data_IF_297309467651
#
_entry.id   IF_297309467651
#
_cell.length_a   1.000
_cell.length_b   1.000
_cell.length_c   1.000
_cell.angle_alpha   90.00
_cell.angle_beta   90.00
_cell.angle_gamma   90.00
#
_symmetry.space_group_name_H-M   'P 1'
#
loop_
_entity.id
_entity.type
_entity.pdbx_description
1 polymer ?
#
# COMPACT_ATOMS: atom_id res chain seq x y z
N UNK A 1 0.41 13.94 4.54
CA UNK A 1 1.80 13.19 5.33
C UNK A 1 2.91 14.50 5.79
N UNK A 2 2.75 15.37 6.65
CA UNK A 2 3.55 16.75 6.97
C UNK A 2 4.08 16.76 8.25
N UNK A 3 4.24 15.63 8.87
CA UNK A 3 5.02 15.17 9.82
C UNK A 3 5.70 13.63 10.64
N UNK A 4 6.12 13.45 11.56
CA UNK A 4 6.70 12.31 11.56
C UNK A 4 6.45 12.26 13.37
N UNK A 5 5.56 11.58 13.44
CA UNK A 5 4.76 11.11 15.08
C UNK A 5 5.99 9.61 15.24
N UNK A 6 6.68 9.94 16.39
CA UNK A 6 7.16 9.01 17.41
C UNK A 6 6.31 8.57 18.19
N UNK A 7 5.99 7.26 18.74
CA UNK A 7 5.11 6.55 19.90
C UNK A 7 6.07 5.85 20.74
N UNK A 8 6.35 6.00 21.97
CA UNK A 8 6.68 4.66 22.62
C UNK A 8 5.86 4.03 23.03
N UNK A 9 6.32 2.76 23.21
CA UNK A 9 4.75 1.18 23.03
C UNK A 9 6.04 0.66 24.31
N UNK A 10 5.20 0.90 25.28
CA UNK A 10 5.56 -0.19 26.62
C UNK A 10 4.68 -1.21 26.29
N UNK A 11 5.60 -2.87 26.63
CA UNK A 11 4.62 -3.50 26.81
C UNK A 11 4.79 -4.52 28.14
N UNK A 12 3.43 -5.01 29.02
CA UNK A 12 4.01 -6.08 30.12
C UNK A 12 3.51 -7.04 30.09
N UNK A 13 4.26 -8.02 29.93
CA UNK A 13 3.24 -9.40 30.09
C UNK A 13 3.70 -10.20 31.62
N UNK A 14 1.94 -10.52 31.86
CA UNK A 14 1.78 -10.72 32.56
C UNK A 14 0.51 -12.05 32.86
N UNK A 15 0.32 -12.80 33.48
CA UNK A 15 0.02 -14.21 33.89
C UNK A 15 -0.67 -14.36 32.48
N UNK A 16 -0.20 -15.26 31.18
CA UNK A 16 -0.67 -15.06 30.05
C UNK A 16 -1.68 -14.28 29.15
N UNK A 17 -1.17 -12.97 29.80
CA UNK A 17 -1.85 -11.61 28.86
C UNK A 17 -0.67 -10.57 28.87
N UNK A 18 -0.63 -9.55 27.26
CA UNK A 18 0.16 -8.73 26.92
C UNK A 18 -0.62 -7.51 27.20
N UNK A 19 0.00 -6.62 28.15
CA UNK A 19 -0.58 -5.29 27.82
C UNK A 19 -0.11 -4.27 26.98
N UNK A 20 -0.14 -3.64 25.98
CA UNK A 20 0.36 -2.64 25.55
C UNK A 20 0.02 -1.13 25.67
N UNK A 21 1.01 -0.50 25.96
CA UNK A 21 0.37 1.05 26.48
C UNK A 21 1.61 2.07 25.76
N UNK A 22 0.84 3.09 24.91
CA UNK A 22 1.47 4.32 24.80
C UNK A 22 1.56 5.18 25.93
N UNK A 23 2.99 5.00 26.30
CA UNK A 23 3.51 5.85 27.13
C UNK A 23 3.78 7.11 26.91
N UNK A 24 4.59 7.57 25.92
CA UNK A 24 4.51 9.13 25.00
C UNK A 24 4.20 8.95 23.77
N UNK A 25 4.12 10.25 23.16
CA UNK A 25 4.22 10.44 21.90
C UNK A 25 5.02 11.64 21.68
N UNK A 26 5.75 11.53 20.62
CA UNK A 26 6.20 13.12 20.26
C UNK A 26 6.13 13.60 18.41
N UNK A 27 5.61 14.61 18.39
CA UNK A 27 5.45 15.39 16.94
C UNK A 27 6.86 15.35 16.40
N UNK A 28 7.62 15.27 15.45
CA UNK A 28 8.74 15.83 14.83
C UNK A 28 7.86 16.67 13.27
N UNK A 29 7.87 17.99 13.62
CA UNK A 29 7.04 19.25 12.30
C UNK A 29 8.42 18.88 11.60
N UNK A 30 7.97 19.10 9.81
CA UNK A 30 8.96 19.23 8.96
C UNK A 30 9.85 17.54 9.22
N UNK A 31 9.64 16.60 9.19
CA UNK A 31 9.92 15.13 8.70
C UNK A 31 8.86 14.15 8.20
N UNK A 32 7.74 15.30 7.85
CA UNK A 32 7.10 14.41 6.75
C UNK A 32 7.72 13.32 5.95
N UNK A 33 6.56 12.84 4.96
CA UNK A 33 7.43 12.43 3.76
C UNK A 33 7.34 13.44 2.76
N UNK A 34 6.19 14.22 2.64
CA UNK A 34 5.80 15.49 1.50
C UNK A 34 7.02 16.30 1.92
N UNK A 35 7.18 16.76 3.35
CA UNK A 35 8.20 17.75 3.28
C UNK A 35 9.67 17.57 2.90
N UNK A 36 10.08 15.94 3.03
CA UNK A 36 11.21 15.52 1.96
C UNK A 36 11.42 15.55 1.12
N UNK A 37 10.19 14.75 0.51
CA UNK A 37 9.89 14.90 -1.17
C UNK A 37 10.12 16.39 -1.47
N UNK A 38 9.45 17.48 -1.27
CA UNK A 38 9.68 19.12 -1.42
C UNK A 38 10.85 19.30 -1.23
N UNK A 39 11.52 19.19 -0.20
CA UNK A 39 12.72 19.53 -0.17
C UNK A 39 13.59 19.17 -1.24
N UNK A 40 13.75 17.85 -1.58
CA UNK A 40 14.15 17.28 -2.16
C UNK A 40 14.22 17.62 -3.70
N UNK A 41 12.83 17.66 -3.96
CA UNK A 41 12.39 18.14 -5.32
C UNK A 41 13.32 19.76 -5.61
N UNK A 42 13.47 20.30 -4.57
CA UNK A 42 13.72 21.97 -4.36
C UNK A 42 15.30 21.85 -5.08
N UNK A 43 16.09 20.88 -4.13
CA UNK A 43 17.35 20.76 -4.63
C UNK A 43 18.22 19.98 -6.16
N UNK A 44 16.48 19.40 -6.56
CA UNK A 44 16.92 18.34 -8.01
C UNK A 44 16.53 19.88 -9.28
N UNK A 45 15.79 20.68 -8.61
CA UNK A 45 15.41 21.78 -9.74
C UNK A 45 16.48 22.81 -9.48
N UNK A 46 17.17 22.91 -8.13
CA UNK A 46 18.37 24.20 -8.14
C UNK A 46 19.20 23.22 -8.86
N UNK A 47 19.74 22.17 -9.28
CA UNK A 47 20.59 21.53 -9.73
C UNK A 47 20.44 21.56 -11.62
N UNK A 48 19.24 21.20 -11.59
CA UNK A 48 19.22 21.57 -13.39
C UNK A 48 19.13 23.20 -13.34
N UNK A 49 18.71 23.88 -12.44
CA UNK A 49 18.62 25.22 -13.36
C UNK A 49 20.25 25.64 -13.17
N UNK A 50 20.81 25.06 -12.36
CA UNK A 50 23.08 25.50 -12.26
C UNK A 50 23.45 24.92 -13.52
N UNK A 51 22.93 23.47 -13.88
CA UNK A 51 23.78 22.74 -14.91
C UNK A 51 22.81 23.21 -16.11
N UNK A 52 21.91 23.11 -16.03
CA UNK A 52 20.85 23.45 -17.65
C UNK A 52 20.12 24.51 -17.98
N UNK A 53 20.07 25.52 -17.40
CA UNK A 53 19.40 26.78 -16.82
C UNK A 53 18.08 26.52 -17.46
N UNK A 54 17.60 25.16 -16.82
CA UNK A 54 15.86 24.39 -16.77
C UNK A 54 15.65 24.53 -15.26
N UNK A 55 14.66 25.08 -14.76
CA UNK A 55 13.40 24.89 -14.26
C UNK A 55 12.49 23.84 -14.33
N UNK A 56 13.00 22.63 -13.68
CA UNK A 56 11.46 21.67 -14.27
C UNK A 56 10.18 21.94 -12.89
N UNK A 57 10.75 23.04 -12.11
CA UNK A 57 9.26 22.59 -10.94
C UNK A 57 8.58 24.30 -11.57
N UNK A 58 9.26 25.24 -12.39
CA UNK A 58 8.24 26.24 -13.12
C UNK A 58 6.83 25.43 -14.26
N UNK A 59 7.08 24.48 -14.53
CA UNK A 59 6.00 24.04 -15.39
C UNK A 59 5.01 22.62 -14.52
N UNK A 60 3.92 22.70 -14.10
CA UNK A 60 3.40 21.53 -14.14
C UNK A 60 3.39 19.73 -14.29
N UNK A 61 3.63 19.56 -15.47
CA UNK A 61 4.37 18.65 -16.70
C UNK A 61 5.35 18.24 -15.75
N UNK A 62 6.69 18.94 -15.63
CA UNK A 62 7.82 18.91 -15.01
C UNK A 62 7.59 18.89 -13.39
N UNK A 63 7.08 19.28 -12.48
CA UNK A 63 6.74 19.19 -11.32
C UNK A 63 6.14 17.75 -10.79
N UNK A 64 4.97 17.40 -12.12
CA UNK A 64 4.53 15.80 -11.81
C UNK A 64 5.80 14.57 -12.17
N UNK A 65 6.51 14.91 -13.34
CA UNK A 65 7.64 13.95 -13.23
C UNK A 65 8.49 13.94 -12.29
N UNK A 66 8.97 15.11 -11.43
CA UNK A 66 9.80 14.62 -10.33
C UNK A 66 9.06 14.10 -9.37
N UNK A 67 7.80 14.31 -8.59
CA UNK A 67 6.96 13.88 -7.76
C UNK A 67 6.62 12.44 -8.10
N UNK A 68 6.54 11.90 -9.23
CA UNK A 68 6.01 10.36 -9.38
C UNK A 68 7.30 9.34 -9.70
N UNK A 69 8.31 9.84 -9.87
CA UNK A 69 9.85 9.25 -9.37
C UNK A 69 10.46 9.49 -8.26
N UNK A 70 9.91 10.14 -7.48
CA UNK A 70 10.57 10.78 -5.94
C UNK A 70 10.89 9.54 -5.13
N UNK A 71 10.12 8.99 -5.13
CA UNK A 71 10.02 7.49 -4.46
C UNK A 71 10.88 6.28 -4.51
N UNK A 72 10.90 6.23 -6.05
CA UNK A 72 12.32 4.82 -6.39
C UNK A 72 13.44 5.89 -6.35
N UNK A 73 13.51 6.97 -6.90
CA UNK A 73 14.73 7.47 -6.87
C UNK A 73 15.58 7.57 -5.69
N UNK A 74 14.73 7.82 -4.14
CA UNK A 74 15.21 7.94 -2.86
C UNK A 74 15.54 6.81 -2.21
N UNK A 75 14.61 5.34 -2.38
CA UNK A 75 14.83 4.30 -2.79
C UNK A 75 16.11 3.49 -3.42
N UNK A 76 16.43 4.10 -4.57
CA UNK A 76 17.56 3.65 -4.95
C UNK A 76 18.97 4.15 -4.68
N UNK A 77 18.61 5.55 -4.18
CA UNK A 77 20.10 6.34 -3.51
C UNK A 77 20.61 6.05 -2.41
N UNK A 78 19.32 5.61 -1.91
CA UNK A 78 19.68 4.90 -0.38
C UNK A 78 20.36 3.29 -0.89
N UNK A 79 19.72 2.62 -1.59
CA UNK A 79 20.41 1.51 -1.58
C UNK A 79 21.66 1.27 -2.50
N UNK A 80 22.19 2.63 -3.48
CA UNK A 80 23.01 2.38 -3.97
C UNK A 80 24.54 3.28 -4.06
N UNK A 81 23.83 4.24 -2.97
CA UNK A 81 24.26 5.77 -2.75
C UNK A 81 24.40 6.58 -3.57
N UNK A 82 23.85 6.64 -4.93
CA UNK A 82 23.57 7.29 -6.38
C UNK A 82 22.50 6.97 -7.12
N UNK A 83 21.75 7.80 -7.65
CA UNK A 83 21.10 8.10 -8.51
C UNK A 83 20.99 8.53 -9.73
N UNK A 84 20.84 7.99 -10.53
CA UNK A 84 20.67 9.22 -11.88
C UNK A 84 19.43 9.19 -12.38
N UNK A 85 18.69 11.12 -12.14
CA UNK A 85 17.94 11.47 -12.54
C UNK A 85 17.75 12.18 -13.88
N UNK A 86 16.77 11.56 -14.18
CA UNK A 86 16.71 11.56 -15.93
C UNK A 86 15.26 12.83 -16.37
N UNK A 87 15.13 13.64 -16.42
CA UNK A 87 13.81 14.54 -17.01
C UNK A 87 13.79 14.50 -18.73
N UNK A 88 12.58 14.07 -19.26
CA UNK A 88 12.40 14.34 -20.62
C UNK A 88 12.07 15.57 -20.72
N UNK A 89 12.41 16.49 -21.53
CA UNK A 89 12.21 17.81 -21.91
C UNK A 89 12.20 17.64 -23.44
N UNK A 90 11.18 18.98 -23.63
CA UNK A 90 10.75 19.27 -24.74
C UNK A 90 12.62 19.68 -25.60
N UNK A 91 13.54 19.91 -25.53
CA UNK A 91 14.95 20.07 -25.51
C UNK A 91 15.74 18.67 -25.54
N UNK A 92 14.86 17.73 -25.33
CA UNK A 92 15.89 16.29 -24.97
C UNK A 92 15.63 15.56 -23.38
N UNK A 93 16.52 14.59 -23.23
CA UNK A 93 16.60 14.43 -21.89
C UNK A 93 17.64 15.13 -21.24
N UNK A 94 17.82 15.34 -19.97
CA UNK A 94 18.34 15.76 -19.02
C UNK A 94 18.70 15.12 -17.74
N UNK A 95 19.81 15.06 -17.52
CA UNK A 95 20.19 14.04 -16.58
C UNK A 95 21.27 14.77 -15.42
N UNK A 96 21.14 14.36 -14.51
CA UNK A 96 22.07 14.65 -13.19
C UNK A 96 22.08 13.73 -11.97
N UNK A 97 23.01 13.62 -11.47
CA UNK A 97 23.33 12.41 -10.44
C UNK A 97 23.52 13.27 -9.10
N UNK A 98 22.50 13.10 -8.41
CA UNK A 98 22.33 13.02 -7.14
C UNK A 98 23.40 11.70 -5.98
N UNK A 99 23.83 12.88 -4.93
CA UNK A 99 24.36 11.56 -3.98
C UNK A 99 23.44 11.63 -2.78
N UNK A 100 23.53 10.01 -1.85
CA UNK A 100 23.08 9.93 -0.72
C UNK A 100 23.41 11.22 0.34
N UNK A 101 25.08 11.20 0.43
CA UNK A 101 25.71 12.36 1.08
C UNK A 101 24.75 13.71 1.02
N UNK A 102 24.24 14.41 -0.37
CA UNK A 102 23.66 15.64 -0.54
C UNK A 102 22.38 15.80 0.10
N UNK A 103 21.46 14.76 -0.08
CA UNK A 103 20.32 14.43 0.49
C UNK A 103 20.38 14.30 1.94
N UNK A 104 21.27 13.49 2.35
CA UNK A 104 21.29 13.40 4.07
C UNK A 104 21.93 15.01 4.80
N UNK A 105 22.49 15.48 3.58
CA UNK A 105 23.24 16.89 4.44
C UNK A 105 22.00 17.78 4.24
N UNK A 106 21.20 17.57 3.51
CA UNK A 106 19.72 18.54 3.61
C UNK A 106 19.19 18.41 4.19
N UNK A 107 18.83 17.37 4.93
CA UNK A 107 18.28 16.67 5.77
C UNK A 107 18.25 16.44 7.48
N UNK A 108 20.05 16.68 7.06
CA UNK A 108 20.49 16.72 9.04
C UNK A 108 19.88 17.36 10.18
N UNK A 109 19.14 18.60 9.88
CA UNK A 109 18.74 19.85 10.52
C UNK A 109 17.54 18.61 11.32
N UNK A 110 16.49 17.91 10.76
CA UNK A 110 15.34 17.13 11.18
C UNK A 110 15.74 15.62 11.53
N UNK A 111 16.58 15.06 10.90
CA UNK A 111 17.12 14.50 10.82
C UNK A 111 17.74 13.94 12.52
N UNK A 112 18.55 15.22 12.93
CA UNK A 112 19.52 15.26 14.04
C UNK A 112 18.30 15.35 15.05
N UNK A 113 16.97 16.03 15.12
CA UNK A 113 15.71 15.60 15.81
C UNK A 113 15.55 14.61 16.51
N UNK A 114 15.16 13.81 15.29
CA UNK A 114 15.05 12.47 15.39
C UNK A 114 15.57 11.27 15.96
N UNK A 115 17.53 11.83 15.78
CA UNK A 115 18.28 11.11 15.95
C UNK A 115 18.63 11.04 17.31
N UNK A 116 18.09 12.33 18.10
CA UNK A 116 18.16 13.14 19.36
C UNK A 116 17.08 12.22 20.42
N UNK A 117 15.73 12.31 19.65
CA UNK A 117 14.99 11.54 20.81
C UNK A 117 15.17 10.32 20.72
N UNK A 118 15.56 9.44 19.33
CA UNK A 118 15.61 7.97 19.66
C UNK A 118 17.01 7.45 20.50
N UNK A 119 17.94 8.44 20.51
CA UNK A 119 18.97 7.83 21.47
C UNK A 119 19.06 8.84 23.34
N UNK A 120 17.78 8.91 23.39
CA UNK A 120 17.46 8.66 24.88
C UNK A 120 16.76 7.48 25.47
N UNK A 121 16.59 6.75 24.12
CA UNK A 121 15.47 5.55 24.34
C UNK A 121 16.69 4.20 23.62
N UNK A 122 17.59 4.31 24.28
CA UNK A 122 19.00 3.12 23.53
C UNK A 122 18.45 1.60 23.89
N UNK A 123 17.49 1.16 24.82
CA UNK A 123 17.17 -0.50 24.66
C UNK A 123 15.86 -0.27 23.87
N UNK A 124 15.22 1.08 23.20
CA UNK A 124 13.85 0.44 22.89
C UNK A 124 14.50 0.15 21.28
N UNK A 125 13.45 -0.99 20.55
CA UNK A 125 13.40 -1.57 19.18
C UNK A 125 12.40 -0.70 18.66
N UNK A 126 12.94 -0.01 17.52
CA UNK A 126 12.37 0.79 16.55
C UNK A 126 11.66 0.28 15.56
N UNK A 127 10.14 0.38 15.19
CA UNK A 127 9.26 -0.16 14.37
C UNK A 127 9.05 1.21 13.23
N UNK A 128 9.03 0.44 12.22
CA UNK A 128 8.68 1.78 11.19
C UNK A 128 7.54 1.32 10.08
N UNK A 129 6.88 2.46 9.80
CA UNK A 129 5.88 1.74 9.11
C UNK A 129 6.33 2.19 7.31
N UNK A 130 5.84 1.77 6.39
CA UNK A 130 6.64 1.77 4.91
C UNK A 130 6.85 3.08 4.65
N UNK A 131 5.48 3.93 4.99
CA UNK A 131 6.10 5.35 4.51
C UNK A 131 7.32 6.12 5.05
N UNK A 132 7.69 5.68 6.58
CA UNK A 132 8.53 5.92 7.11
C UNK A 132 9.80 5.32 6.94
N UNK A 133 10.10 4.55 5.95
CA UNK A 133 11.11 3.46 5.28
C UNK A 133 12.30 4.13 5.70
N UNK A 134 11.94 5.12 4.44
CA UNK A 134 12.82 5.84 3.99
C UNK A 134 13.93 6.74 5.26
N UNK A 135 12.91 7.21 6.38
CA UNK A 135 13.78 7.93 7.06
C UNK A 135 14.73 7.02 8.08
N UNK A 136 13.90 5.42 8.17
CA UNK A 136 15.25 4.38 8.70
C UNK A 136 16.16 4.13 8.15
N UNK A 137 16.27 4.51 6.57
CA UNK A 137 17.53 4.14 5.64
C UNK A 137 18.52 5.38 5.66
N UNK A 138 17.96 6.43 6.17
CA UNK A 138 18.90 7.89 6.40
C UNK A 138 19.41 7.84 7.83
N UNK A 139 18.90 6.80 8.50
CA UNK A 139 19.37 7.24 9.95
C UNK A 139 19.76 5.54 10.31
N UNK A 140 20.72 5.20 9.71
CA UNK A 140 21.55 3.61 9.47
C UNK A 140 21.86 3.24 11.25
N UNK A 141 22.26 4.21 12.19
CA UNK A 141 22.76 4.39 13.11
C UNK A 141 22.02 3.49 14.57
N UNK A 142 20.55 2.91 13.80
CA UNK A 142 19.30 2.27 14.63
C UNK A 142 19.31 0.49 13.60
N UNK A 143 20.53 -0.32 14.68
CA UNK A 143 20.61 -1.53 13.85
C UNK A 143 19.35 -2.26 14.24
N UNK A 144 18.30 -2.40 14.58
CA UNK A 144 17.73 -3.07 14.69
C UNK A 144 16.36 -2.09 14.17
N UNK A 145 15.90 -2.16 13.29
CA UNK A 145 14.61 -1.25 13.02
C UNK A 145 13.44 -2.66 11.82
N UNK A 146 12.70 -3.05 12.54
CA UNK A 146 11.54 -3.28 11.80
C UNK A 146 10.70 -2.73 11.21
N UNK A 147 10.11 -2.87 9.96
CA UNK A 147 8.97 -2.68 9.06
C UNK A 147 7.88 -3.35 9.32
N UNK A 148 7.06 -1.77 9.67
CA UNK A 148 5.25 -2.49 9.75
C UNK A 148 4.54 -2.54 8.53
N UNK A 149 3.87 -3.30 7.92
CA UNK A 149 3.55 -3.45 6.82
C UNK A 149 2.07 -2.59 7.14
N UNK A 150 1.48 -2.08 5.93
CA UNK A 150 0.18 -1.60 5.72
C UNK A 150 -1.03 -2.60 6.07
N UNK A 151 -0.64 -3.93 5.34
CA UNK A 151 -1.74 -4.73 5.16
C UNK A 151 -1.73 -5.55 6.98
N UNK A 152 -0.49 -5.83 7.35
CA UNK A 152 -0.18 -6.02 8.91
C UNK A 152 -1.48 -5.29 10.03
N UNK A 153 -0.72 -4.00 9.72
CA UNK A 153 -1.79 -3.11 10.32
C UNK A 153 -2.95 -3.20 10.14
N UNK A 154 -3.58 -2.86 8.70
CA UNK A 154 -5.26 -3.25 8.39
C UNK A 154 -5.74 -4.77 8.98
N UNK A 155 -4.96 -5.76 9.18
CA UNK A 155 -5.35 -6.85 9.25
C UNK A 155 -5.54 -6.44 10.71
N UNK A 156 -4.35 -6.53 11.69
CA UNK A 156 -4.73 -6.25 13.58
C UNK A 156 -5.66 -5.37 13.74
N UNK A 157 -5.91 -4.37 12.94
CA UNK A 157 -6.98 -3.21 13.29
C UNK A 157 -8.70 -3.87 13.17
N UNK A 158 -8.68 -4.63 11.98
CA UNK A 158 -10.10 -5.95 11.83
C UNK A 158 -10.06 -7.13 13.14
N UNK A 159 -8.87 -7.31 14.06
CA UNK A 159 -9.18 -8.04 14.84
C UNK A 159 -9.48 -7.31 16.18
N UNK A 160 -9.45 -6.38 16.05
CA UNK A 160 -9.71 -4.99 17.05
C UNK A 160 -10.86 -4.31 16.83
N UNK A 161 -11.55 -4.46 15.60
CA UNK A 161 -12.60 -3.53 14.78
C UNK A 161 -13.67 -3.18 16.20
N UNK A 162 -14.30 -4.08 16.83
CA UNK A 162 -15.33 -4.20 17.77
C UNK A 162 -14.66 -3.38 19.26
N UNK A 163 -13.66 -3.27 19.34
CA UNK A 163 -13.61 -2.20 19.83
C UNK A 163 -13.19 -1.09 20.26
N UNK A 164 -12.82 -0.35 18.83
CA UNK A 164 -12.51 0.56 18.10
C UNK A 164 -14.07 0.96 17.93
N UNK A 165 -14.90 0.51 17.50
CA UNK A 165 -16.27 1.05 16.96
C UNK A 165 -17.27 -0.41 17.72
N UNK A 166 -17.34 0.01 18.65
CA UNK A 166 -18.60 -0.85 19.69
C UNK A 166 -19.94 -0.36 18.86
N UNK A 167 -20.42 -1.36 18.76
CA UNK A 167 -22.07 -1.34 18.41
C UNK A 167 -22.98 -0.29 19.18
N UNK A 168 -23.22 0.98 18.03
CA UNK A 168 -23.79 2.04 17.98
C UNK A 168 -22.88 3.35 18.89
N UNK A 169 -21.97 2.97 18.92
CA UNK A 169 -20.87 4.10 19.51
C UNK A 169 -20.20 4.93 19.01
N UNK A 170 -19.85 6.34 19.34
CA UNK A 170 -19.07 6.59 18.33
C UNK A 170 -17.36 6.23 18.61
N UNK A 171 -17.00 6.38 17.79
CA UNK A 171 -15.25 5.68 17.21
C UNK A 171 -14.18 6.04 18.94
N UNK A 172 -14.09 4.91 19.45
CA UNK A 172 -12.91 5.17 20.61
C UNK A 172 -11.60 4.85 20.04
N UNK A 173 -11.05 6.07 20.69
CA UNK A 173 -9.32 6.11 20.25
C UNK A 173 -9.06 4.66 21.59
N UNK A 174 -8.24 3.85 20.99
CA UNK A 174 -7.92 2.92 21.93
C UNK A 174 -6.37 3.20 22.10
N UNK A 175 -6.18 3.60 23.44
CA UNK A 175 -4.51 3.86 24.03
C UNK A 175 -3.55 2.81 24.88
N UNK A 176 -4.59 1.62 25.15
CA UNK A 176 -4.26 0.34 25.80
C UNK A 176 -5.22 -0.67 25.17
N UNK A 177 -4.03 -1.65 24.54
CA UNK A 177 -4.42 -3.16 23.91
C UNK A 177 -3.76 -4.18 25.19
N UNK A 178 -5.13 -4.89 25.19
CA UNK A 178 -4.94 -6.25 26.11
C UNK A 178 -5.32 -7.31 25.06
N UNK A 179 -3.75 -8.07 25.22
CA UNK A 179 -3.92 -9.05 24.40
C UNK A 179 -3.45 -10.11 24.87
N UNK A 180 -4.97 -11.48 25.24
CA UNK A 180 -4.51 -12.44 26.06
C UNK A 180 -3.73 -13.34 25.66
N UNK A 181 -3.09 -14.36 26.27
CA UNK A 181 -2.31 -15.34 26.11
C UNK A 181 -1.71 -15.85 24.50
N UNK A 182 -1.15 -15.00 23.97
CA UNK A 182 -0.92 -15.39 22.56
C UNK A 182 -0.83 -17.00 22.67
N UNK A 183 -2.22 -17.35 22.08
CA UNK A 183 -1.77 -18.75 21.25
C UNK A 183 -0.77 -18.62 20.61
N UNK A 184 0.38 -19.36 20.96
CA UNK A 184 1.48 -19.24 20.24
C UNK A 184 1.58 -18.89 19.04
N UNK A 185 2.02 -18.21 17.93
CA UNK A 185 1.62 -17.37 16.17
C UNK A 185 0.87 -18.34 15.95
N UNK A 186 -0.38 -18.37 15.91
CA UNK A 186 -0.83 -19.27 14.94
C UNK A 186 -0.48 -18.97 13.77
N UNK A 187 0.80 -19.80 13.56
CA UNK A 187 1.21 -19.98 12.19
C UNK A 187 0.12 -19.17 11.46
N UNK A 188 0.35 -18.31 10.56
CA UNK A 188 -0.88 -17.34 9.96
C UNK A 188 -1.31 -18.63 8.87
N UNK A 189 -2.10 -19.05 9.12
CA UNK A 189 -2.24 -20.62 8.24
C UNK A 189 -2.30 -19.68 7.27
N UNK A 190 -0.86 -20.71 6.11
CA UNK A 190 -0.58 -19.56 5.12
C UNK A 190 -1.75 -19.51 4.07
N UNK A 191 -1.85 -18.30 3.72
CA UNK A 191 -3.26 -17.44 2.84
C UNK A 191 -4.20 -18.87 2.29
N UNK A 192 -4.09 -19.99 2.36
CA UNK A 192 -5.01 -20.98 1.68
C UNK A 192 -5.92 -21.78 2.84
N UNK A 193 -6.02 -21.06 3.95
CA UNK A 193 -7.25 -21.29 4.69
C UNK A 193 -8.23 -20.84 5.30
N UNK A 194 -8.47 -19.59 4.31
CA UNK A 194 -9.88 -19.06 4.21
C UNK A 194 -10.13 -18.13 3.42
N UNK A 195 -9.95 -19.07 2.39
CA UNK A 195 -10.82 -18.54 1.09
C UNK A 195 -12.03 -18.38 1.08
N UNK A 196 -12.32 -16.89 1.19
CA UNK A 196 -13.81 -16.10 1.48
C UNK A 196 -14.34 -16.30 -0.06
N UNK A 197 -15.57 -16.54 0.11
CA UNK A 197 -16.76 -16.45 -1.11
C UNK A 197 -16.26 -15.55 -2.18
N UNK A 198 -16.16 -15.43 -3.20
CA UNK A 198 -16.31 -14.29 -4.23
C UNK A 198 -17.37 -13.75 -3.85
N UNK A 199 -17.25 -12.50 -3.81
CA UNK A 199 -18.72 -11.54 -4.43
C UNK A 199 -19.04 -10.87 -5.99
N UNK A 200 -17.65 -10.66 -6.15
CA UNK A 200 -17.74 -10.09 -7.64
C UNK A 200 -16.62 -9.91 -8.37
N UNK A 201 -16.46 -9.95 -9.96
CA UNK A 201 -15.35 -10.27 -10.81
C UNK A 201 -14.68 -8.67 -11.01
N UNK A 202 -13.51 -8.73 -10.96
CA UNK A 202 -12.90 -7.83 -11.72
C UNK A 202 -12.35 -7.57 -12.32
N UNK A 203 -12.97 -6.79 -13.30
CA UNK A 203 -12.30 -6.31 -14.75
C UNK A 203 -12.13 -5.20 -14.75
N UNK A 204 -10.96 -4.46 -15.21
CA UNK A 204 -10.28 -3.16 -16.03
C UNK A 204 -10.73 -2.16 -14.60
N UNK A 205 -10.17 -2.52 -13.76
CA UNK A 205 -10.32 -1.51 -12.06
C UNK A 205 -12.17 -1.73 -11.44
N UNK A 206 -13.12 -2.27 -12.26
CA UNK A 206 -14.09 -2.60 -11.82
C UNK A 206 -14.64 -3.52 -11.21
N UNK A 207 -15.42 -3.62 -10.14
CA UNK A 207 -16.08 -4.70 -9.39
C UNK A 207 -17.02 -5.01 -9.91
N UNK A 208 -17.16 -6.13 -10.23
CA UNK A 208 -18.75 -6.57 -10.82
C UNK A 208 -19.36 -7.28 -9.91
N UNK A 209 -20.91 -7.54 -9.71
CA UNK A 209 -21.63 -8.18 -8.34
C UNK A 209 -21.78 -9.52 -8.91
N UNK A 210 -21.56 -10.46 -8.03
CA UNK A 210 -22.35 -11.72 -8.37
C UNK A 210 -23.55 -12.07 -7.63
N UNK A 211 -24.07 -11.25 -7.04
CA UNK A 211 -25.34 -11.21 -6.60
C UNK A 211 -26.51 -11.22 -7.44
N UNK A 212 -26.31 -11.12 -8.78
CA UNK A 212 -27.16 -10.79 -9.93
C UNK A 212 -26.45 -11.69 -11.01
N UNK A 213 -27.00 -12.46 -12.36
CA UNK A 213 -26.34 -12.61 -13.08
C UNK A 213 -25.82 -11.57 -14.63
N UNK A 214 -24.66 -12.02 -14.85
CA UNK A 214 -23.60 -11.35 -15.62
C UNK A 214 -23.61 -11.72 -17.13
N UNK A 215 -23.61 -10.93 -17.51
CA UNK A 215 -23.28 -11.14 -19.35
C UNK A 215 -21.63 -10.62 -19.87
N UNK A 216 -21.36 -11.60 -20.47
CA UNK A 216 -19.77 -11.02 -20.89
C UNK A 216 -19.72 -11.06 -22.62
N UNK A 217 -19.36 -10.21 -23.07
CA UNK A 217 -19.30 -10.19 -24.29
C UNK A 217 -17.78 -9.94 -24.87
N UNK A 218 -17.49 -11.01 -25.73
CA UNK A 218 -15.94 -10.95 -26.54
C UNK A 218 -16.18 -10.58 -27.67
N UNK A 219 -15.72 -9.47 -28.24
CA UNK A 219 -15.70 -9.25 -29.35
C UNK A 219 -14.54 -8.18 -30.15
N UNK A 220 -14.49 -8.16 -31.20
CA UNK A 220 -13.24 -7.44 -31.69
C UNK A 220 -12.01 -7.67 -30.69
N UNK A 221 -11.47 -8.34 -29.96
CA UNK A 221 -10.34 -7.96 -29.10
C UNK A 221 -10.60 -7.61 -27.62
N UNK A 222 -11.96 -6.93 -27.32
CA UNK A 222 -12.37 -6.39 -26.33
C UNK A 222 -13.36 -7.15 -25.63
N UNK A 223 -13.28 -7.39 -24.00
CA UNK A 223 -14.29 -7.62 -23.00
C UNK A 223 -15.25 -6.72 -22.65
N UNK A 224 -16.49 -6.86 -22.78
CA UNK A 224 -17.27 -5.95 -21.96
C UNK A 224 -18.06 -7.03 -21.00
N UNK A 225 -18.40 -6.63 -19.46
CA UNK A 225 -19.37 -7.18 -18.80
C UNK A 225 -20.41 -6.02 -18.60
N UNK A 226 -21.80 -7.02 -18.40
CA UNK A 226 -23.00 -6.72 -18.15
C UNK A 226 -23.77 -6.82 -17.22
N UNK A 227 -24.81 -6.33 -16.34
CA UNK A 227 -25.45 -6.95 -15.45
C UNK A 227 -26.60 -7.45 -16.34
N UNK A 228 -27.17 -8.35 -15.85
CA UNK A 228 -28.43 -9.39 -16.29
C UNK A 228 -28.37 -10.44 -17.55
N UNK A 229 -29.22 -10.82 -17.74
CA UNK A 229 -29.13 -12.09 -18.84
C UNK A 229 -29.41 -11.28 -20.32
N UNK A 230 -28.15 -11.13 -20.81
CA UNK A 230 -28.22 -10.84 -22.29
C UNK A 230 -27.87 -12.74 -23.34
N UNK A 231 -28.64 -12.77 -23.84
CA UNK A 231 -28.54 -13.87 -24.92
C UNK A 231 -28.04 -13.88 -26.01
N UNK A 232 -27.17 -12.57 -26.77
CA UNK A 232 -26.47 -12.10 -27.68
C UNK A 232 -25.26 -11.75 -27.26
N UNK A 233 -24.76 -11.96 -25.63
CA UNK A 233 -23.54 -12.21 -24.63
C UNK A 233 -22.63 -13.21 -25.39
N UNK A 234 -21.69 -12.90 -25.04
CA UNK A 234 -20.75 -14.62 -25.85
C UNK A 234 -20.79 -15.38 -24.00
N UNK A 235 -20.64 -15.18 -23.21
CA UNK A 235 -21.31 -15.83 -21.75
C UNK A 235 -22.38 -15.42 -21.38
N UNK A 236 -23.43 -15.94 -20.16
CA UNK A 236 -24.10 -15.26 -19.45
C UNK A 236 -24.13 -16.48 -17.85
N UNK A 237 -23.43 -15.67 -17.16
CA UNK A 237 -23.24 -16.25 -16.07
C UNK A 237 -24.45 -16.07 -14.54
N UNK A 238 -24.43 -16.97 -14.23
CA UNK A 238 -25.35 -17.19 -12.61
C UNK A 238 -24.52 -17.62 -11.58
N UNK A 239 -24.50 -16.80 -10.00
CA UNK A 239 -23.66 -17.61 -8.90
C UNK A 239 -24.93 -18.11 -8.08
N UNK A 240 -24.53 -19.72 -7.72
CA UNK A 240 -25.85 -19.69 -7.04
C UNK A 240 -24.80 -21.22 -6.22
N UNK A 241 -25.25 -21.56 -4.80
CA UNK A 241 -24.56 -22.66 -3.79
C UNK A 241 -23.25 -22.19 -4.01
N UNK A 242 -23.01 -21.53 -4.17
CA UNK A 242 -21.16 -20.96 -3.89
C UNK A 242 -20.29 -21.28 -5.41
N UNK A 243 -20.78 -21.73 -6.82
CA UNK A 243 -20.04 -21.64 -7.43
C UNK A 243 -21.08 -20.76 -8.68
N UNK A 244 -20.31 -20.65 -9.66
CA UNK A 244 -20.46 -19.96 -10.83
C UNK A 244 -21.03 -21.20 -12.14
N UNK A 245 -22.47 -20.81 -12.72
CA UNK A 245 -22.90 -21.56 -13.58
C UNK A 245 -23.12 -20.34 -15.08
N UNK A 246 -22.96 -21.49 -15.84
CA UNK A 246 -23.29 -20.82 -17.14
C UNK A 246 -24.93 -21.14 -17.58
N UNK A 247 -25.18 -19.99 -18.33
CA UNK A 247 -26.80 -19.70 -18.30
C UNK A 247 -26.90 -19.93 -19.51
N UNK A 248 -25.66 -19.10 -20.42
CA UNK A 248 -25.37 -19.68 -22.15
C UNK A 248 -24.42 -19.45 -22.49
N UNK A 249 -24.04 -20.20 -23.30
CA UNK A 249 -22.33 -19.77 -23.54
C UNK A 249 -22.48 -20.40 -25.32
N UNK A 250 -21.85 -19.02 -26.38
CA UNK A 250 -21.89 -18.90 -27.47
C UNK A 250 -20.82 -20.32 -27.95
N UNK A 251 -21.02 -21.45 -28.82
CA UNK A 251 -20.15 -22.23 -29.49
C UNK A 251 -18.54 -21.84 -29.71
N UNK A 252 -18.50 -20.34 -29.84
CA UNK A 252 -16.81 -19.86 -30.08
C UNK A 252 -16.22 -19.51 -28.96
N UNK A 253 -16.75 -19.58 -28.03
CA UNK A 253 -16.56 -18.37 -26.67
C UNK A 253 -16.42 -19.82 -25.90
N UNK A 254 -14.63 -19.56 -25.36
CA UNK A 254 -14.40 -20.94 -24.60
C UNK A 254 -14.58 -20.27 -22.97
N UNK A 255 -15.19 -21.09 -21.92
CA UNK A 255 -15.23 -20.86 -21.13
C UNK A 255 -14.50 -21.67 -19.70
N UNK A 256 -13.79 -21.32 -18.72
CA UNK A 256 -13.20 -22.18 -17.81
C UNK A 256 -13.12 -21.92 -16.78
N UNK A 257 -14.32 -22.32 -15.82
CA UNK A 257 -14.94 -22.14 -14.45
C UNK A 257 -13.88 -22.46 -12.98
N UNK A 258 -13.54 -21.54 -12.07
CA UNK A 258 -12.82 -22.08 -11.03
C UNK A 258 -13.84 -23.51 -10.55
N UNK A 259 -12.95 -24.61 -9.83
CA UNK A 259 -13.91 -25.64 -9.14
C UNK A 259 -14.45 -25.05 -7.89
N UNK A 260 -13.79 -23.80 -7.32
CA UNK A 260 -14.72 -23.31 -6.08
C UNK A 260 -14.25 -21.51 -6.54
N UNK A 261 -16.01 -20.84 -5.96
CA UNK A 261 -15.87 -19.59 -6.15
C UNK A 261 -15.39 -19.12 -4.90
N UNK A 262 -13.77 -19.21 -4.79
CA UNK A 262 -13.21 -18.30 -3.58
C UNK A 262 -12.35 -16.94 -4.25
N UNK A 263 -12.35 -16.00 -3.60
CA UNK A 263 -11.49 -14.83 -3.49
C UNK A 263 -10.33 -15.36 -4.40
N UNK A 264 -9.68 -14.29 -5.35
CA UNK A 264 -8.40 -15.05 -5.41
C UNK A 264 -7.93 -16.01 -7.08
N UNK A 265 -9.15 -16.70 -7.02
CA UNK A 265 -9.64 -17.76 -8.49
C UNK A 265 -9.70 -16.75 -9.40
N UNK A 266 -9.80 -17.23 -10.63
CA UNK A 266 -9.81 -17.16 -11.61
C UNK A 266 -10.44 -17.59 -12.73
N UNK A 267 -11.74 -16.94 -13.94
CA UNK A 267 -12.69 -16.98 -14.51
C UNK A 267 -11.56 -16.85 -15.79
N UNK A 268 -11.63 -17.54 -16.60
CA UNK A 268 -11.30 -17.68 -18.28
C UNK A 268 -12.73 -17.14 -19.23
N UNK A 269 -12.69 -16.89 -19.82
CA UNK A 269 -13.62 -16.49 -21.02
C UNK A 269 -13.45 -15.85 -22.32
N UNK A 270 -13.37 -16.34 -23.21
CA UNK A 270 -12.55 -16.11 -24.52
C UNK A 270 -11.16 -15.89 -24.56
N UNK A 271 -10.50 -16.40 -23.69
CA UNK A 271 -9.54 -15.71 -23.46
C UNK A 271 -8.67 -15.10 -22.55
N UNK A 272 -9.57 -14.32 -21.92
CA UNK A 272 -9.20 -13.42 -21.14
C UNK A 272 -9.36 -13.58 -19.86
N UNK A 273 -8.70 -12.95 -18.91
CA UNK A 273 -8.74 -14.02 -17.08
C UNK A 273 -9.15 -12.58 -16.31
N UNK A 274 -10.34 -13.55 -15.83
CA UNK A 274 -10.78 -12.08 -14.95
C UNK A 274 -11.07 -12.93 -13.55
N UNK A 275 -10.54 -12.17 -12.54
CA UNK A 275 -9.93 -12.44 -11.09
C UNK A 275 -11.73 -12.38 -10.34
N UNK A 276 -11.60 -13.20 -9.43
CA UNK A 276 -12.75 -13.67 -8.61
C UNK A 276 -12.21 -12.46 -7.19
N UNK A 277 -13.14 -11.50 -6.84
CA UNK A 277 -12.89 -10.86 -5.96
C UNK A 277 -13.75 -10.98 -4.41
N UNK A 278 -13.95 -10.86 -2.97
CA UNK A 278 -14.59 -10.55 -1.99
C UNK A 278 -14.58 -8.96 -1.89
N UNK A 279 -15.92 -8.29 -1.98
CA UNK A 279 -16.41 -7.11 -1.57
C UNK A 279 -16.62 -7.19 -0.50
N UNK A 280 -16.10 -6.39 0.72
CA UNK A 280 -17.05 -6.13 1.91
C UNK A 280 -17.94 -4.99 1.65
N UNK A 281 -19.18 -5.54 1.46
CA UNK A 281 -19.42 -3.79 1.91
C UNK A 281 -19.58 -3.49 3.53
N UNK A 282 -18.95 -2.45 3.39
CA UNK A 282 -18.88 -1.74 5.05
C UNK A 282 -20.30 -1.04 4.83
#
# INVERSE_FOLDING_TARGET
>A
MHQTVLSLVRYEHRDDQTNFNIDQQEIIPDLGILQIHNTVANHISERFIKDYRYDPLHSSSGEQAIYDQMTDWLLDLVSHGEVVVTLNTPSGDLSLTLHKEDITNLLQYRLGHLKRVLSTQPEVRAAFTDSAKLISLLTPDYGHSDTINRIDVAVSCLDIVERIFPDNAEPVRVSSLQIGAATAPQKVPSADSRRSIATHILHDGQAWSLAKSLSITVSEGQLQLGMGINKKASVCLTFSNNSLQILHQQDNCKVILPEKCSSDETLIVGGYTLKLIEVING
#
